data_IF_527700843617
#
_entry.id   IF_527700843617
#
_cell.length_a   1.000
_cell.length_b   1.000
_cell.length_c   1.000
_cell.angle_alpha   90.00
_cell.angle_beta   90.00
_cell.angle_gamma   90.00
#
_symmetry.space_group_name_H-M   'P 1'
#
loop_
_entity.id
_entity.type
_entity.pdbx_description
1 polymer ?
#
# COMPACT_ATOMS: atom_id res chain seq x y z
N UNK A 1 31.98 37.44 -2.45
CA UNK A 1 31.20 36.88 -3.72
C UNK A 1 31.19 35.05 -3.26
N UNK A 2 32.15 34.72 -2.17
CA UNK A 2 32.17 33.43 -2.17
C UNK A 2 31.10 32.86 -1.38
N UNK A 3 29.57 33.40 -0.68
CA UNK A 3 28.79 33.25 0.14
C UNK A 3 27.59 32.60 -0.72
N UNK A 4 27.46 33.33 -1.88
CA UNK A 4 26.19 32.13 -2.74
C UNK A 4 26.95 30.64 -3.13
N UNK A 5 28.33 30.92 -3.67
CA UNK A 5 28.21 29.22 -4.01
C UNK A 5 28.65 28.39 -2.79
N UNK A 6 28.82 28.85 -1.44
CA UNK A 6 29.04 27.86 -0.33
C UNK A 6 27.36 28.05 0.29
N UNK A 7 26.43 28.58 -0.63
CA UNK A 7 24.82 28.44 -0.35
C UNK A 7 24.79 27.36 -1.12
N UNK A 8 24.76 27.54 -1.99
CA UNK A 8 24.14 26.34 -3.46
C UNK A 8 25.20 24.87 -2.96
N UNK A 9 26.15 24.41 -2.64
CA UNK A 9 27.46 23.90 -2.34
C UNK A 9 26.41 23.40 -0.95
N UNK A 10 25.60 23.79 0.13
CA UNK A 10 25.25 23.56 1.47
C UNK A 10 24.32 22.71 0.90
N UNK A 11 23.27 23.23 0.22
CA UNK A 11 21.63 23.25 -0.27
C UNK A 11 22.21 21.65 -1.25
N UNK A 12 22.71 21.59 -2.12
CA UNK A 12 22.89 20.77 -3.11
C UNK A 12 23.29 19.47 -1.79
N UNK A 13 24.56 19.92 -1.19
CA UNK A 13 25.45 18.68 0.14
C UNK A 13 24.03 18.13 1.27
N UNK A 14 23.16 18.82 1.52
CA UNK A 14 22.03 18.72 2.34
C UNK A 14 20.86 17.34 1.81
N UNK A 15 20.94 18.23 0.50
CA UNK A 15 19.79 16.96 -0.55
C UNK A 15 20.30 15.77 -0.40
N UNK A 16 21.64 15.67 -1.09
CA UNK A 16 22.62 14.33 -1.36
C UNK A 16 22.53 13.66 -0.03
N UNK A 17 23.10 14.42 1.11
CA UNK A 17 22.59 13.54 2.36
C UNK A 17 21.38 13.24 2.97
N UNK A 18 20.58 13.54 2.85
CA UNK A 18 19.41 12.93 2.62
C UNK A 18 18.84 12.08 1.79
N UNK A 19 20.41 10.97 1.73
CA UNK A 19 20.01 9.79 1.33
C UNK A 19 18.41 8.87 1.82
N UNK A 20 17.10 9.22 0.87
CA UNK A 20 16.39 9.03 1.12
C UNK A 20 16.42 7.51 0.51
N UNK A 21 17.40 6.66 0.55
CA UNK A 21 17.98 5.22 -0.13
C UNK A 21 17.47 4.28 0.96
N UNK A 22 15.84 3.89 1.04
CA UNK A 22 15.55 2.97 2.07
C UNK A 22 14.29 3.25 2.74
N UNK A 23 14.20 4.74 2.38
CA UNK A 23 13.08 5.32 2.99
C UNK A 23 11.75 5.01 2.61
N UNK A 24 11.84 4.88 0.98
CA UNK A 24 11.03 4.49 0.38
C UNK A 24 10.78 2.98 -0.03
N UNK A 25 12.08 2.24 0.21
CA UNK A 25 12.10 0.62 0.93
C UNK A 25 10.74 0.01 2.18
N UNK A 26 11.12 0.79 2.93
CA UNK A 26 10.15 0.76 4.26
C UNK A 26 9.23 1.08 4.71
N UNK A 27 8.84 1.84 3.45
CA UNK A 27 7.09 2.66 3.09
C UNK A 27 6.54 1.11 2.76
N UNK A 28 6.84 1.10 1.43
CA UNK A 28 7.00 -0.06 0.48
C UNK A 28 6.41 -1.29 0.83
N UNK A 29 7.06 -1.88 1.98
CA UNK A 29 6.97 -2.91 2.59
C UNK A 29 6.50 -2.88 3.68
N UNK A 30 6.26 -1.71 4.44
CA UNK A 30 5.65 -2.03 5.45
C UNK A 30 3.46 -1.55 4.81
N UNK A 31 3.66 -1.15 3.42
CA UNK A 31 2.36 -1.31 3.06
C UNK A 31 1.96 -2.74 2.81
N UNK A 32 3.23 -3.35 2.03
CA UNK A 32 2.76 -4.45 1.72
C UNK A 32 2.66 -5.95 3.03
N UNK A 33 2.77 -5.49 3.74
CA UNK A 33 3.16 -6.14 4.95
C UNK A 33 1.45 -6.15 5.55
N UNK A 34 0.81 -4.63 5.54
CA UNK A 34 -0.11 -4.73 5.97
C UNK A 34 -1.60 -5.45 4.61
N UNK A 35 -1.33 -5.58 3.72
CA UNK A 35 -1.88 -6.16 2.50
C UNK A 35 -1.91 -7.87 2.67
N UNK A 36 -0.43 -8.62 3.02
CA UNK A 36 -0.40 -9.76 3.28
C UNK A 36 -1.45 -9.86 4.63
N UNK A 37 -1.02 -9.42 5.78
CA UNK A 37 -2.30 -9.54 6.83
C UNK A 37 -3.46 -9.26 6.79
N UNK A 38 -3.85 -8.17 5.86
CA UNK A 38 -5.71 -8.74 5.53
C UNK A 38 -5.78 -10.11 4.36
N UNK A 39 -5.09 -10.01 3.63
CA UNK A 39 -5.28 -11.03 3.08
C UNK A 39 -5.30 -12.46 3.52
N UNK A 40 -4.30 -12.44 4.62
CA UNK A 40 -4.29 -13.73 5.76
C UNK A 40 -5.60 -13.81 6.71
N UNK A 41 -5.96 -12.71 6.82
CA UNK A 41 -7.21 -12.65 7.80
C UNK A 41 -7.89 -13.19 7.12
N UNK A 42 -8.81 -12.67 5.88
CA UNK A 42 -9.57 -13.07 5.18
C UNK A 42 -9.81 -14.50 4.68
N UNK A 43 -8.14 -14.72 4.08
CA UNK A 43 -8.35 -16.29 3.67
C UNK A 43 -8.91 -17.39 4.46
N UNK A 44 -8.84 -17.29 5.46
CA UNK A 44 -9.66 -18.24 6.82
C UNK A 44 -10.54 -18.06 6.99
N UNK A 45 -11.47 -17.29 6.36
CA UNK A 45 -13.15 -16.92 6.73
C UNK A 45 -13.92 -17.24 5.53
N UNK A 46 -14.88 -17.55 5.65
CA UNK A 46 -16.24 -18.41 4.60
C UNK A 46 -16.53 -17.02 3.62
N UNK A 47 -16.30 -15.92 4.03
CA UNK A 47 -16.87 -14.37 3.34
C UNK A 47 -16.91 -14.88 1.87
N UNK A 48 -15.97 -14.96 1.01
CA UNK A 48 -16.45 -15.72 -0.33
C UNK A 48 -17.29 -16.48 -0.55
N UNK A 49 -17.76 -17.66 0.29
CA UNK A 49 -18.98 -18.62 0.15
C UNK A 49 -20.18 -17.86 0.46
N UNK A 50 -19.90 -16.97 1.68
CA UNK A 50 -21.64 -15.99 1.78
C UNK A 50 -21.62 -15.43 1.03
N UNK A 51 -20.51 -14.57 0.65
CA UNK A 51 -21.02 -13.32 -0.38
C UNK A 51 -21.46 -14.34 -2.16
N UNK A 52 -20.94 -15.30 -2.43
CA UNK A 52 -21.44 -16.26 -3.73
C UNK A 52 -22.93 -16.32 -3.29
N UNK A 53 -23.11 -17.15 -2.13
CA UNK A 53 -24.60 -17.39 -1.46
C UNK A 53 -25.41 -16.69 -1.68
N UNK A 54 -25.30 -15.12 -1.16
CA UNK A 54 -25.96 -13.93 -1.29
C UNK A 54 -26.31 -13.44 -2.64
N UNK A 55 -25.37 -13.49 -3.67
CA UNK A 55 -25.55 -13.30 -4.65
C UNK A 55 -26.47 -14.56 -5.55
N UNK A 56 -26.04 -15.93 -5.56
CA UNK A 56 -26.66 -16.82 -5.87
C UNK A 56 -27.99 -16.76 -5.76
N UNK A 57 -28.97 -16.40 -4.54
CA UNK A 57 -29.95 -16.43 -3.86
C UNK A 57 -30.68 -15.27 -3.96
N UNK A 58 -30.00 -13.98 -4.67
CA UNK A 58 -30.73 -13.07 -5.32
C UNK A 58 -30.90 -13.34 -6.54
N UNK A 59 -30.17 -13.61 -7.43
CA UNK A 59 -30.12 -14.40 -9.36
C UNK A 59 -31.56 -15.59 -8.72
N UNK A 60 -31.29 -16.34 -8.03
CA UNK A 60 -32.67 -16.94 -7.99
C UNK A 60 -33.95 -16.68 -7.93
N UNK A 61 -34.36 -15.39 -6.94
CA UNK A 61 -34.89 -14.62 -6.53
C UNK A 61 -35.65 -14.00 -8.02
N UNK A 62 -35.10 -13.64 -8.51
CA UNK A 62 -35.28 -12.92 -9.70
C UNK A 62 -35.53 -13.61 -11.18
N UNK A 63 -34.72 -15.35 -11.18
CA UNK A 63 -34.71 -15.92 -12.04
C UNK A 63 -36.58 -16.78 -11.95
N UNK A 64 -36.50 -17.07 -10.79
CA UNK A 64 -37.87 -17.40 -10.46
C UNK A 64 -37.66 -18.76 -10.23
N UNK A 65 -36.57 -19.37 -9.57
CA UNK A 65 -36.36 -20.85 -9.81
C UNK A 65 -37.24 -22.01 -10.04
#
# INVERSE_FOLDING_TARGET
MSNWLNTIVSHLQTRAARDDRGQTAVEYLGIIAVVVAIVLAITGTDIGQSIYNAITDKITEVTGG
#
